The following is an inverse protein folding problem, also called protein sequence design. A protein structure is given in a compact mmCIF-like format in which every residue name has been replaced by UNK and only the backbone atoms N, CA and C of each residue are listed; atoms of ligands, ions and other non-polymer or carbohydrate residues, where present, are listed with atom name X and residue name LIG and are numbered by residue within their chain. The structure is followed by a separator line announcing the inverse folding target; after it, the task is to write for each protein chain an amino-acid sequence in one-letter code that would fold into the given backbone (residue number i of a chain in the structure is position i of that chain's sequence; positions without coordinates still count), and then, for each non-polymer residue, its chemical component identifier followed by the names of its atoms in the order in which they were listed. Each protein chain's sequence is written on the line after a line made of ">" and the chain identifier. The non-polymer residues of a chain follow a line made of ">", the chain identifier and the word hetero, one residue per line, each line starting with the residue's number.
data_IF_120786200683
#
_entry.id   IF_120786200683
#
_cell.length_a   1.000
_cell.length_b   1.000
_cell.length_c   1.000
_cell.angle_alpha   90.00
_cell.angle_beta   90.00
_cell.angle_gamma   90.00
#
_symmetry.space_group_name_H-M   'P 1'
#
loop_
_entity.id
_entity.type
_entity.pdbx_description
1 polymer ?
#
# COMPACT_ATOMS: atom_id res chain seq x y z
N UNK A 1 0.78 -5.16 15.98
CA UNK A 1 2.65 -5.39 15.92
C UNK A 1 3.53 -3.91 16.05
N UNK A 2 4.81 -3.76 16.24
CA UNK A 2 5.57 -2.81 16.49
C UNK A 2 6.46 -2.36 14.97
N UNK A 3 6.46 -1.34 15.03
CA UNK A 3 6.30 -0.41 13.51
C UNK A 3 7.68 -1.03 13.02
N UNK A 4 8.78 -1.56 13.22
CA UNK A 4 9.80 -1.93 12.26
C UNK A 4 9.90 -3.20 12.17
N UNK A 5 8.44 -4.01 13.09
CA UNK A 5 8.40 -5.50 12.56
C UNK A 5 7.26 -5.12 11.43
N UNK A 6 6.20 -4.34 11.03
CA UNK A 6 6.03 -4.12 9.81
C UNK A 6 6.54 -4.02 8.93
N UNK A 7 7.55 -2.81 8.77
CA UNK A 7 8.45 -2.71 7.83
C UNK A 7 9.32 -4.05 7.62
N UNK A 8 10.04 -4.68 7.79
CA UNK A 8 10.05 -6.17 7.88
C UNK A 8 9.29 -6.70 7.16
N UNK A 9 7.80 -7.03 7.42
CA UNK A 9 6.74 -7.43 6.41
C UNK A 9 6.73 -6.74 5.50
N UNK A 10 6.39 -5.82 5.25
CA UNK A 10 6.35 -4.87 3.71
C UNK A 10 7.91 -5.07 2.85
N UNK A 11 8.81 -5.08 3.90
CA UNK A 11 9.72 -5.90 2.40
C UNK A 11 9.79 -7.09 2.27
N UNK A 12 9.57 -7.93 2.99
CA UNK A 12 9.55 -9.34 2.51
C UNK A 12 7.93 -9.60 1.19
N UNK A 13 7.37 -9.02 1.52
CA UNK A 13 5.73 -8.85 0.59
C UNK A 13 6.28 -8.37 -0.93
N UNK A 14 6.85 -7.10 -0.65
CA UNK A 14 7.54 -6.99 -2.10
C UNK A 14 8.84 -7.40 -2.75
N UNK A 15 9.27 -8.42 -1.93
CA UNK A 15 10.43 -9.01 -2.75
C UNK A 15 9.80 -10.59 -3.34
N UNK A 16 8.85 -10.88 -2.19
CA UNK A 16 8.03 -12.02 -2.25
C UNK A 16 7.42 -12.31 -3.98
N UNK A 17 6.64 -10.76 -3.93
CA UNK A 17 6.03 -10.86 -5.17
C UNK A 17 7.06 -10.66 -6.66
N UNK A 18 7.27 -11.54 -6.91
CA UNK A 18 8.61 -11.48 -7.91
C UNK A 18 7.79 -10.25 -9.13
N UNK A 19 6.25 -11.04 -9.06
CA UNK A 19 5.82 -10.40 -10.57
C UNK A 19 5.16 -8.70 -10.51
N UNK A 20 5.12 -8.56 -9.13
CA UNK A 20 4.63 -6.87 -8.80
C UNK A 20 5.47 -6.77 -7.95
N UNK A 21 6.51 -5.74 -8.12
CA UNK A 21 7.49 -5.42 -7.66
C UNK A 21 7.33 -3.94 -6.79
N UNK A 22 6.13 -3.42 -7.05
CA UNK A 22 5.39 -2.41 -6.98
C UNK A 22 3.68 -3.02 -6.11
N UNK A 23 3.56 -2.00 -5.14
CA UNK A 23 2.11 -1.78 -4.63
C UNK A 23 1.95 -0.13 -3.74
N UNK A 24 0.57 -0.36 -3.45
CA UNK A 24 -0.18 0.66 -3.68
C UNK A 24 -1.45 0.47 -2.51
N UNK A 25 -1.97 1.72 -1.42
CA UNK A 25 -3.13 1.33 -0.90
C UNK A 25 -4.70 1.20 -1.54
N UNK A 26 -4.23 1.01 -2.80
CA UNK A 26 -5.97 0.27 -3.39
C UNK A 26 -5.55 -0.97 -4.10
N UNK A 27 -4.33 -1.48 -4.05
CA UNK A 27 -3.88 -2.75 -3.95
C UNK A 27 -4.60 -3.86 -3.11
N UNK A 28 -5.83 -4.25 -3.39
CA UNK A 28 -6.53 -5.92 -2.85
C UNK A 28 -5.49 -6.64 -1.89
N UNK A 29 -4.56 -7.05 -3.10
CA UNK A 29 -3.94 -8.21 -2.50
C UNK A 29 -2.75 -7.73 -1.87
N UNK A 30 -1.98 -6.61 -1.59
CA UNK A 30 -1.41 -5.76 -0.36
C UNK A 30 -2.00 -5.54 0.76
N UNK A 31 -2.93 -5.04 0.63
CA UNK A 31 -3.63 -4.22 1.76
C UNK A 31 -4.64 -5.17 2.65
N UNK A 32 -5.19 -6.54 1.78
CA UNK A 32 -5.75 -7.99 2.80
C UNK A 32 -4.83 -8.46 3.29
N UNK A 33 -3.53 -9.19 2.72
CA UNK A 33 -2.53 -9.57 3.53
C UNK A 33 -1.37 -8.59 4.70
N UNK A 34 -1.73 -7.31 4.39
CA UNK A 34 -1.26 -6.37 5.51
C UNK A 34 -2.15 -6.50 6.27
N UNK A 35 -3.15 -6.18 6.65
CA UNK A 35 -4.44 -6.07 7.81
C UNK A 35 -4.19 -8.11 8.13
N UNK A 36 -4.14 -8.80 7.38
CA UNK A 36 -4.26 -9.99 7.93
C UNK A 36 -3.02 -9.95 9.29
N UNK A 37 -1.39 -9.58 8.55
CA UNK A 37 -0.43 -10.16 9.50
C UNK A 37 -0.47 -9.06 10.30
N UNK A 38 -0.42 -7.66 10.18
CA UNK A 38 -0.65 -6.77 11.47
C UNK A 38 -1.65 -6.85 12.28
N UNK A 39 -2.92 -7.09 11.87
CA UNK A 39 -3.60 -6.77 12.91
C UNK A 39 -4.48 -5.17 13.18
N UNK A 40 -4.06 -4.81 11.91
CA UNK A 40 -4.24 -3.35 11.86
C UNK A 40 -5.91 -2.77 11.35
N UNK A 41 -6.63 -1.86 11.87
CA UNK A 41 -7.71 -1.59 11.93
C UNK A 41 -7.86 -0.82 10.37
N UNK A 42 -9.10 -1.64 9.57
CA UNK A 42 -9.51 -0.74 8.19
C UNK A 42 -10.87 -0.74 8.04
N UNK A 43 -11.13 0.15 7.46
CA UNK A 43 -12.92 0.30 7.14
C UNK A 43 -12.84 -0.44 5.63
N UNK A 44 -13.96 -1.03 6.07
CA UNK A 44 -14.44 -1.83 4.80
C UNK A 44 -15.34 -0.91 3.90
N UNK A 45 -14.71 -1.01 2.48
CA UNK A 45 -15.37 -0.03 1.13
C UNK A 45 -16.61 -0.97 0.76
N UNK A 46 -16.96 -0.29 0.07
CA UNK A 46 -18.32 -1.00 -0.87
C UNK A 46 -17.93 -1.78 -2.32
N UNK A 47 -16.72 -0.67 -2.56
CA UNK A 47 -16.04 -1.06 -3.69
C UNK A 47 -14.04 -0.73 -3.42
N UNK A 48 -13.47 -1.56 -3.99
CA UNK A 48 -12.10 -1.73 -3.76
C UNK A 48 -11.72 -2.18 -2.78
N UNK A 49 -10.19 -2.07 -2.42
CA UNK A 49 -9.75 -2.64 -1.56
C UNK A 49 -10.06 -2.11 -0.06
N UNK A 50 -10.06 -2.39 1.38
CA UNK A 50 -10.57 -1.64 2.54
C UNK A 50 -9.51 -0.63 3.11
N UNK A 51 -10.28 0.69 2.93
CA UNK A 51 -9.06 1.70 3.67
C UNK A 51 -8.38 1.11 5.06
N UNK A 52 -7.37 1.19 4.59
CA UNK A 52 -6.22 0.93 5.79
C UNK A 52 -4.96 2.04 6.16
N UNK A 53 -5.17 2.74 7.07
CA UNK A 53 -5.02 4.18 7.23
C UNK A 53 -3.74 3.53 7.55
N UNK A 54 -2.82 3.05 8.53
CA UNK A 54 -1.60 2.49 8.78
C UNK A 54 -0.91 1.99 7.74
N UNK A 55 -1.05 1.21 6.66
CA UNK A 55 -1.09 1.14 5.69
C UNK A 55 0.16 2.28 4.89
N UNK A 56 -0.53 3.14 4.50
CA UNK A 56 -0.30 4.42 3.93
C UNK A 56 0.32 5.20 4.59
N UNK A 57 0.44 5.21 5.93
CA UNK A 57 1.65 5.37 6.93
C UNK A 57 2.56 4.53 7.15
N UNK A 58 2.43 3.75 6.77
CA UNK A 58 3.92 2.64 6.70
C UNK A 58 4.57 2.77 5.30
N UNK A 59 4.14 3.14 4.10
CA UNK A 59 4.55 2.85 3.23
C UNK A 59 5.17 4.57 2.88
N UNK A 60 4.77 5.16 3.33
CA UNK A 60 5.01 6.87 3.50
C UNK A 60 6.56 6.98 4.55
N UNK A 61 6.14 6.47 5.17
CA UNK A 61 7.37 6.59 6.37
C UNK A 61 8.99 5.63 5.43
N UNK A 62 8.89 4.51 5.19
CA UNK A 62 9.19 3.67 4.37
C UNK A 62 9.92 4.54 3.01
N UNK A 63 9.50 5.46 2.63
CA UNK A 63 9.53 6.13 1.73
C UNK A 63 10.99 6.92 2.09
N UNK A 64 10.14 7.92 3.24
CA UNK A 64 11.04 8.90 3.97
C UNK A 64 12.42 8.79 4.03
N UNK A 65 12.25 7.17 4.67
CA UNK A 65 13.45 6.87 5.15
C UNK A 65 14.50 5.84 3.52
N UNK A 66 14.03 6.08 2.78
CA UNK A 66 14.81 5.59 1.51
C UNK A 66 14.62 4.52 1.42
N UNK A 67 13.86 3.16 1.64
CA UNK A 67 13.50 2.28 1.96
C UNK A 67 13.20 1.65 0.22
N UNK A 68 11.93 2.61 0.31
CA UNK A 68 11.08 2.47 -1.31
C UNK A 68 11.52 4.09 -1.73
N UNK A 69 10.64 3.36 -3.25
CA UNK A 69 10.87 4.09 -3.97
C UNK A 69 9.35 4.35 -4.16
N UNK A 70 8.68 5.66 -4.77
CA UNK A 70 7.42 5.98 -5.61
C UNK A 70 6.88 6.61 -6.49
N UNK A 71 5.97 6.37 -6.88
CA UNK A 71 5.41 6.64 -8.30
C UNK A 71 4.65 7.42 -7.73
N UNK A 72 4.02 8.69 -8.80
CA UNK A 72 2.60 9.07 -8.70
C UNK A 72 1.59 8.09 -10.42
N UNK A 73 0.66 7.36 -9.69
CA UNK A 73 -0.13 7.00 -10.43
C UNK A 73 -1.48 7.85 -10.86
N UNK A 74 -1.96 8.18 -12.05
CA UNK A 74 -2.82 8.50 -12.13
C UNK A 74 -4.32 7.55 -12.26
N UNK A 75 -5.37 7.86 -11.50
CA UNK A 75 -6.36 6.98 -12.01
C UNK A 75 -6.87 7.58 -13.20
N UNK A 76 -7.95 6.85 -13.99
CA UNK A 76 -8.91 6.67 -15.21
C UNK A 76 -9.71 7.73 -14.78
N UNK A 77 -10.03 8.21 -15.56
CA UNK A 77 -10.89 9.46 -15.28
C UNK A 77 -12.30 9.70 -14.43
N UNK A 78 -12.88 8.14 -15.27
CA UNK A 78 -14.02 8.10 -14.17
C UNK A 78 -13.79 7.58 -13.01
N UNK A 79 -12.98 6.62 -12.46
CA UNK A 79 -13.08 6.11 -10.98
C UNK A 79 -13.09 7.25 -10.30
N UNK A 80 -12.53 8.73 -10.11
CA UNK A 80 -12.52 9.82 -9.80
C UNK A 80 -14.14 10.51 -9.35
N UNK A 81 -15.31 10.25 -10.13
CA UNK A 81 -16.83 10.49 -9.80
C UNK A 81 -17.40 9.58 -9.09
N UNK A 82 -16.50 8.45 -8.57
CA UNK A 82 -16.92 7.26 -8.02
C UNK A 82 -16.08 7.49 -6.59
N UNK A 83 -15.59 8.27 -6.33
CA UNK A 83 -14.97 8.69 -5.17
C UNK A 83 -13.83 8.04 -4.67
N UNK A 84 -12.78 7.76 -5.97
CA UNK A 84 -11.44 7.15 -6.00
C UNK A 84 -10.49 8.88 -6.16
N UNK A 85 -9.35 8.53 -5.35
CA UNK A 85 -8.72 9.87 -5.51
C UNK A 85 -7.82 10.25 -7.16
N UNK A 86 -7.46 11.19 -7.59
CA UNK A 86 -7.31 11.34 -8.84
C UNK A 86 -6.18 10.78 -9.11
N UNK A 87 -5.41 10.82 -7.92
CA UNK A 87 -3.96 9.77 -8.42
C UNK A 87 -4.03 9.13 -7.38
N UNK A 88 -3.28 8.03 -7.09
CA UNK A 88 -1.97 7.59 -5.91
C UNK A 88 -0.80 7.43 -6.11
N UNK A 89 0.00 7.28 -4.65
CA UNK A 89 1.38 6.94 -4.91
C UNK A 89 1.63 5.42 -4.98
N UNK A 90 1.98 4.87 -5.91
CA UNK A 90 3.05 3.47 -6.17
C UNK A 90 4.07 2.96 -5.68
N UNK A 91 4.10 2.63 -4.48
CA UNK A 91 5.71 2.30 -4.05
C UNK A 91 6.64 0.83 -4.67
N UNK A 92 7.35 1.02 -4.68
CA UNK A 92 8.19 -0.55 -4.79
C UNK A 92 9.78 -0.60 -4.23
N UNK A 93 10.85 -1.24 -3.78
CA UNK A 93 11.82 -1.67 -2.98
C UNK A 93 12.53 -0.50 -3.85
N UNK A 94 13.23 0.07 -2.95
CA UNK A 94 14.47 0.59 -4.05
C UNK A 94 15.62 -0.18 -4.17
N UNK A 95 16.25 -0.02 -5.12
CA UNK A 95 17.27 -1.18 -6.02
C UNK A 95 18.93 -1.08 -5.09
#
# INVERSE_FOLDING_TARGET
>A
MIPNARYEWLKLWFTKNEQRKFGDVLDADLVYAYIEATGCEAKVLNIGAPRCAQLGRDLSAMFADGVLERSRVGMPAGDASMGFPKWIYSYYLKD
#
